data_IF_738054964240
#
_entry.id   IF_738054964240
#
_cell.length_a   1.000
_cell.length_b   1.000
_cell.length_c   1.000
_cell.angle_alpha   90.00
_cell.angle_beta   90.00
_cell.angle_gamma   90.00
#
_symmetry.space_group_name_H-M   'P 1'
#
loop_
_entity.id
_entity.type
_entity.pdbx_description
1 polymer ?
#
# COMPACT_ATOMS: atom_id res chain seq x y z
N UNK A 1 6.97 -2.26 3.51
CA UNK A 1 7.20 -3.32 2.85
C UNK A 1 6.26 -3.78 2.32
N UNK A 2 6.36 -4.59 0.97
CA UNK A 2 5.35 -5.56 0.47
C UNK A 2 5.47 -6.44 0.96
N UNK A 3 4.77 -7.79 1.18
CA UNK A 3 4.61 -9.12 1.65
C UNK A 3 3.23 -9.59 1.15
N UNK A 4 2.71 -10.75 1.91
CA UNK A 4 2.18 -12.06 1.04
C UNK A 4 0.87 -11.74 0.90
N UNK A 5 0.30 -10.35 1.61
CA UNK A 5 -1.10 -10.06 1.26
C UNK A 5 -1.36 -8.71 0.75
N UNK A 6 0.29 -8.30 0.89
CA UNK A 6 0.07 -7.06 -0.56
C UNK A 6 -0.27 -7.36 -2.07
N UNK A 7 -1.31 -6.73 -2.08
CA UNK A 7 -2.07 -7.10 -3.92
C UNK A 7 -0.86 -6.23 -5.28
N UNK A 8 -0.55 -6.88 -5.97
CA UNK A 8 0.33 -7.13 -6.77
C UNK A 8 -0.16 -5.50 -7.64
N UNK A 9 -1.25 -5.67 -8.28
CA UNK A 9 -2.28 -5.40 -9.00
C UNK A 9 -2.58 -3.62 -8.85
N UNK A 10 -2.46 -3.24 -7.09
CA UNK A 10 -2.50 -2.06 -6.77
C UNK A 10 -1.33 -1.69 -6.81
N UNK A 11 -0.16 -2.36 -6.69
CA UNK A 11 1.44 -1.94 -6.87
C UNK A 11 1.69 -1.71 -8.33
N UNK A 12 1.08 -2.28 -9.23
CA UNK A 12 1.56 -2.07 -10.26
C UNK A 12 0.64 -0.91 -10.51
N UNK A 13 -0.68 -0.14 -10.55
CA UNK A 13 -1.03 1.08 -10.29
C UNK A 13 -0.60 1.84 -10.41
N UNK A 14 -0.17 2.08 -8.95
CA UNK A 14 1.12 2.94 -8.35
C UNK A 14 1.96 2.93 -8.98
N UNK A 15 3.03 2.24 -9.48
CA UNK A 15 3.90 2.15 -10.41
C UNK A 15 3.24 2.87 -11.69
N UNK A 16 2.45 2.27 -12.37
CA UNK A 16 1.76 3.35 -13.74
C UNK A 16 1.32 4.65 -13.38
N UNK A 17 1.31 4.75 -12.15
CA UNK A 17 0.76 6.76 -11.77
C UNK A 17 1.79 6.96 -11.67
N UNK A 18 3.34 6.75 -11.43
CA UNK A 18 4.33 7.53 -11.01
C UNK A 18 4.99 7.42 -12.47
N UNK A 19 5.22 6.61 -13.52
CA UNK A 19 5.61 6.92 -14.71
C UNK A 19 4.42 7.44 -15.73
N UNK A 20 3.32 7.45 -15.54
CA UNK A 20 3.03 8.65 -16.05
C UNK A 20 2.27 10.16 -15.34
N UNK A 21 2.74 10.33 -14.18
CA UNK A 21 2.82 11.54 -14.08
C UNK A 21 1.50 12.01 -13.32
N UNK A 22 1.04 11.11 -13.04
CA UNK A 22 -0.60 11.23 -12.77
C UNK A 22 -1.11 11.79 -11.17
N UNK A 23 -2.01 12.37 -11.00
CA UNK A 23 -2.83 12.29 -9.27
C UNK A 23 -3.36 10.99 -9.18
N UNK A 24 -3.41 10.49 -8.65
CA UNK A 24 -3.97 9.23 -7.99
C UNK A 24 -4.49 8.72 -6.59
N UNK A 25 -5.13 7.78 -6.07
CA UNK A 25 -5.61 7.70 -4.66
C UNK A 25 -5.61 5.66 -4.73
N UNK A 26 -5.02 5.72 -3.63
CA UNK A 26 -4.82 4.09 -3.63
C UNK A 26 -5.20 3.54 -1.97
N UNK A 27 -5.70 2.02 -1.89
CA UNK A 27 -5.79 1.79 -1.03
C UNK A 27 -4.27 0.58 -1.30
N UNK A 28 -3.75 0.62 0.03
CA UNK A 28 -2.65 -0.35 -0.42
C UNK A 28 -2.33 -0.95 0.83
N UNK A 29 -2.08 -2.58 0.98
CA UNK A 29 -1.63 -3.28 2.33
C UNK A 29 -0.49 -3.08 2.10
N UNK A 30 0.05 -2.33 2.99
CA UNK A 30 2.06 -3.01 3.52
C UNK A 30 2.54 -3.35 4.81
N UNK A 31 3.39 -3.70 5.06
CA UNK A 31 4.09 -3.98 6.15
C UNK A 31 4.76 -3.21 6.83
N UNK A 32 4.41 -3.54 8.20
CA UNK A 32 5.57 -2.32 9.10
C UNK A 32 6.88 -3.33 9.45
N UNK A 33 7.70 -2.76 10.10
CA UNK A 33 8.99 -3.55 10.08
C UNK A 33 9.24 -4.43 11.09
N UNK A 34 7.93 -4.77 11.83
CA UNK A 34 7.20 -5.60 12.72
C UNK A 34 6.32 -7.02 12.29
N UNK A 35 6.53 -6.74 10.80
CA UNK A 35 5.75 -8.01 9.69
C UNK A 35 4.00 -7.64 10.11
N UNK A 36 3.35 -6.55 10.78
CA UNK A 36 1.79 -6.18 10.86
C UNK A 36 1.60 -5.64 9.68
N UNK A 37 0.52 -6.32 9.09
CA UNK A 37 0.20 -5.70 7.85
C UNK A 37 -1.02 -4.66 8.02
N UNK A 38 -0.79 -3.66 7.34
CA UNK A 38 -0.95 -2.54 7.61
C UNK A 38 -2.19 -1.51 6.33
N UNK A 39 -2.90 -1.43 6.56
CA UNK A 39 -3.71 -0.52 4.87
C UNK A 39 -3.55 0.72 5.08
N UNK A 40 -3.40 1.44 4.18
CA UNK A 40 -2.36 2.67 3.87
C UNK A 40 -3.77 3.19 3.14
N UNK A 41 -4.42 4.34 2.89
CA UNK A 41 -4.65 5.41 2.07
C UNK A 41 -3.39 6.43 1.54
N UNK A 42 -3.23 5.71 0.45
CA UNK A 42 -2.11 6.50 -0.20
C UNK A 42 -2.54 7.39 -0.96
N UNK A 43 -2.27 8.64 -1.12
CA UNK A 43 -2.30 9.31 -2.17
C UNK A 43 -1.03 10.27 -2.82
N UNK A 44 -0.83 10.31 -4.34
CA UNK A 44 0.40 10.84 -5.14
C UNK A 44 -0.33 11.70 -5.91
N UNK A 45 0.51 12.85 -5.86
CA UNK A 45 0.28 13.58 -6.66
C UNK A 45 1.38 14.23 -7.18
N UNK A 46 1.60 14.77 -8.69
CA UNK A 46 3.00 15.45 -9.16
C UNK A 46 2.95 17.08 -8.39
N UNK A 47 4.43 17.44 -8.80
CA UNK A 47 4.52 18.50 -8.18
C UNK A 47 5.23 19.33 -9.46
N UNK A 48 4.78 20.14 -10.18
CA UNK A 48 5.15 20.68 -11.40
C UNK A 48 5.44 22.20 -11.20
N UNK A 49 6.87 22.25 -12.29
CA UNK A 49 7.52 23.44 -12.12
C UNK A 49 6.54 24.66 -12.72
N UNK A 50 7.28 26.05 -13.10
CA UNK A 50 6.95 26.78 -14.08
C UNK A 50 6.86 26.32 -15.24
N UNK A 51 7.42 25.76 -16.05
CA UNK A 51 7.65 24.96 -17.72
C UNK A 51 6.44 23.49 -17.72
N UNK A 52 5.73 23.60 -16.37
CA UNK A 52 4.69 22.21 -16.24
C UNK A 52 5.62 20.91 -16.42
N UNK A 53 7.19 20.86 -15.82
CA UNK A 53 8.00 19.45 -15.44
C UNK A 53 7.19 19.14 -14.23
N UNK A 54 6.95 18.11 -14.73
CA UNK A 54 7.29 17.07 -13.03
C UNK A 54 8.91 17.09 -12.40
N UNK A 55 8.58 18.04 -11.48
CA UNK A 55 9.93 17.70 -10.50
C UNK A 55 10.03 16.70 -9.27
N UNK A 56 8.73 16.60 -8.98
CA UNK A 56 8.39 15.77 -7.41
C UNK A 56 7.39 15.29 -7.29
N UNK A 57 7.00 14.16 -6.40
CA UNK A 57 5.90 13.95 -6.08
C UNK A 57 5.38 14.22 -4.68
N UNK A 58 4.40 14.26 -4.61
CA UNK A 58 3.70 14.51 -2.56
C UNK A 58 2.99 13.02 -2.81
N UNK A 59 3.05 12.34 -1.83
CA UNK A 59 3.31 11.16 -1.22
C UNK A 59 2.39 11.42 0.23
N UNK A 60 1.17 11.21 0.51
CA UNK A 60 0.15 10.93 1.62
C UNK A 60 0.42 9.80 2.08
N UNK A 61 0.39 9.35 3.54
CA UNK A 61 -0.03 8.03 3.91
C UNK A 61 -1.27 8.26 4.80
N UNK A 62 -2.10 7.86 4.63
CA UNK A 62 -3.09 7.66 6.29
C UNK A 62 -3.59 6.27 6.23
N UNK A 63 -3.32 6.06 7.61
CA UNK A 63 -3.82 4.45 8.35
C UNK A 63 -4.94 4.25 8.32
N UNK A 64 -5.78 3.36 7.75
CA UNK A 64 -7.13 3.01 8.19
C UNK A 64 -7.28 1.61 7.99
N UNK A 65 -6.17 0.99 8.66
CA UNK A 65 -6.63 -0.43 9.44
C UNK A 65 -7.93 -0.56 10.31
N UNK A 66 -8.09 0.16 10.87
CA UNK A 66 -9.03 0.46 11.79
C UNK A 66 -10.83 0.48 11.02
N UNK A 67 -10.56 0.78 9.42
CA UNK A 67 -11.91 0.82 8.78
C UNK A 67 -11.94 -0.22 7.84
N UNK A 68 -11.16 -1.26 8.06
CA UNK A 68 -10.68 -2.57 7.17
C UNK A 68 -11.08 -3.63 8.14
N UNK A 69 -11.94 -4.79 7.18
CA UNK A 69 -12.54 -5.60 8.06
C UNK A 69 -11.14 -6.96 9.02
N UNK A 70 -11.00 -7.13 9.77
CA UNK A 70 -10.01 -7.80 10.22
C UNK A 70 -9.06 -8.47 9.49
N UNK A 71 -8.24 -8.36 9.34
CA UNK A 71 -6.83 -9.42 8.37
C UNK A 71 -6.99 -10.40 9.33
N UNK A 72 -7.69 -11.69 8.64
CA UNK A 72 -7.15 -13.13 9.51
C UNK A 72 -5.81 -13.24 9.16
N UNK A 73 -5.16 -13.15 10.45
CA UNK A 73 -3.92 -14.47 10.93
C UNK A 73 -4.04 -15.47 10.31
N UNK A 74 -3.95 -16.32 9.09
CA UNK A 74 -3.49 -17.64 9.01
C UNK A 74 -2.40 -18.36 9.43
N UNK A 75 -1.73 -17.63 10.61
CA UNK A 75 -0.79 -18.71 11.02
C UNK A 75 -0.97 -19.35 12.22
N UNK A 76 -2.08 -19.47 13.16
CA UNK A 76 -2.72 -20.49 13.92
C UNK A 76 -3.21 -21.63 13.55
N UNK A 77 -3.39 -22.37 12.35
CA UNK A 77 -3.89 -23.50 11.90
C UNK A 77 -2.61 -24.06 12.21
N UNK A 78 -2.20 -25.60 12.64
CA UNK A 78 -1.61 -26.67 12.76
C UNK A 78 -0.50 -27.03 13.61
N UNK A 79 -1.25 -27.16 14.90
CA UNK A 79 -0.19 -27.62 15.89
C UNK A 79 -1.37 -28.32 17.11
N UNK A 80 -2.25 -29.46 16.22
CA UNK A 80 -2.81 -30.11 17.81
C UNK A 80 -3.09 -31.53 16.73
N UNK A 81 -2.73 -32.40 16.10
CA UNK A 81 -2.65 -33.55 16.03
C UNK A 81 -1.82 -34.51 15.77
N UNK A 82 -0.91 -35.24 17.03
CA UNK A 82 -0.39 -36.06 16.86
C UNK A 82 -0.07 -36.96 18.88
N UNK A 83 -0.92 -37.57 19.15
CA UNK A 83 -1.09 -38.70 20.31
C UNK A 83 -1.44 -39.92 19.60
#
# INVERSE_FOLDING_TARGET
MYGELTDKKTIDKVRETFDNYESNCFEVLLYRKNRAPVWFYMQVAPIRNENDKVVLFLCTFKDITVFKQPIEDESTKGKDEST
#
